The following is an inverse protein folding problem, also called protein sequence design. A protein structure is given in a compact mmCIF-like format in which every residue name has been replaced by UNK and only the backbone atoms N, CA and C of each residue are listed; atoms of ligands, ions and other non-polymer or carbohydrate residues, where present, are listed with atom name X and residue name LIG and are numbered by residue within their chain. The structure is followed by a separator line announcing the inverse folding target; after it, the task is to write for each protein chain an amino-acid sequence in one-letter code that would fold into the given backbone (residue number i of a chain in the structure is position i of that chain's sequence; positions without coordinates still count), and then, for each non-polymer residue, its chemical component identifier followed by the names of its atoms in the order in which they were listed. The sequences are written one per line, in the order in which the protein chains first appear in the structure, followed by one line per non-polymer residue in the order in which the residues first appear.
data_IF_994135510872
#
_entry.id   IF_994135510872
#
_cell.length_a   1.000
_cell.length_b   1.000
_cell.length_c   1.000
_cell.angle_alpha   90.00
_cell.angle_beta   90.00
_cell.angle_gamma   90.00
#
_symmetry.space_group_name_H-M   'P 1'
#
loop_
_entity.id
_entity.type
_entity.pdbx_description
1 polymer ?
#
# COMPACT_ATOMS: atom_id res chain seq x y z
N UNK A 1 16.24 -16.60 -23.93
CA UNK A 1 14.79 -17.64 -24.17
C UNK A 1 14.12 -17.09 -24.94
N UNK A 2 13.44 -17.64 -26.34
CA UNK A 2 12.55 -17.47 -27.37
C UNK A 2 11.68 -17.41 -26.69
N UNK A 3 10.81 -16.65 -26.39
CA UNK A 3 9.37 -15.97 -26.23
C UNK A 3 8.82 -15.91 -27.70
N UNK A 4 7.50 -16.08 -28.03
CA UNK A 4 6.65 -15.65 -29.29
C UNK A 4 6.24 -14.32 -28.94
N UNK A 5 6.31 -13.67 -30.26
CA UNK A 5 5.95 -12.26 -30.05
C UNK A 5 4.43 -11.99 -29.56
N UNK A 6 3.12 -12.79 -29.75
CA UNK A 6 2.35 -12.94 -28.77
C UNK A 6 2.67 -12.82 -27.74
N UNK A 7 3.11 -13.92 -26.95
CA UNK A 7 3.20 -13.71 -25.56
C UNK A 7 3.97 -12.66 -25.17
N UNK A 8 5.09 -11.86 -25.86
CA UNK A 8 5.70 -10.57 -25.24
C UNK A 8 4.54 -9.57 -25.33
N UNK A 9 3.99 -9.16 -26.51
CA UNK A 9 2.88 -8.53 -26.45
C UNK A 9 1.51 -8.66 -24.86
N UNK A 10 1.45 -9.97 -24.70
CA UNK A 10 0.37 -10.00 -23.67
C UNK A 10 1.05 -9.17 -22.35
N UNK A 11 2.68 -9.84 -22.03
CA UNK A 11 3.18 -9.82 -21.28
C UNK A 11 3.30 -7.64 -20.85
N UNK A 12 4.13 -7.24 -22.07
CA UNK A 12 4.35 -5.67 -22.02
C UNK A 12 2.98 -5.37 -21.91
N UNK A 13 1.58 -5.26 -22.39
CA UNK A 13 0.26 -5.05 -21.58
C UNK A 13 -0.20 -5.16 -20.23
N UNK A 14 0.24 -6.09 -19.57
CA UNK A 14 -0.39 -6.45 -18.15
C UNK A 14 0.66 -5.93 -17.51
N UNK A 15 2.07 -5.70 -17.81
CA UNK A 15 3.19 -4.52 -16.70
C UNK A 15 2.93 -3.40 -17.17
N UNK A 16 2.44 -2.94 -18.25
CA UNK A 16 2.50 -1.62 -18.46
C UNK A 16 0.84 -1.11 -17.87
N UNK A 17 0.25 -1.70 -17.85
CA UNK A 17 -1.22 -1.58 -17.24
C UNK A 17 -1.30 -1.60 -16.26
N UNK A 18 -0.47 -2.79 -15.31
CA UNK A 18 -0.45 -2.86 -13.75
C UNK A 18 0.25 -1.65 -13.02
N UNK A 19 1.97 -1.45 -13.23
CA UNK A 19 2.21 -0.40 -13.13
C UNK A 19 2.07 0.61 -13.73
N UNK A 20 1.30 1.34 -14.69
CA UNK A 20 0.67 2.09 -14.80
C UNK A 20 -0.33 2.74 -14.44
N UNK A 21 -1.59 1.58 -14.63
CA UNK A 21 -2.68 2.27 -13.78
C UNK A 21 -2.84 1.97 -12.26
N UNK A 22 -2.21 0.94 -12.09
CA UNK A 22 -2.13 0.57 -10.38
C UNK A 22 -1.38 1.69 -9.61
N UNK A 23 -0.10 2.20 -10.67
CA UNK A 23 0.77 3.31 -9.36
C UNK A 23 -0.34 4.74 -9.84
N UNK A 24 -0.54 5.03 -10.92
CA UNK A 24 -1.75 6.22 -10.92
C UNK A 24 -3.13 5.89 -10.11
N UNK A 25 -3.79 5.26 -10.09
CA UNK A 25 -4.43 5.13 -8.54
C UNK A 25 -4.32 4.96 -7.53
N UNK A 26 -3.55 4.71 -7.33
CA UNK A 26 -2.34 4.89 -6.03
C UNK A 26 -2.01 5.68 -5.44
N UNK A 27 -1.54 6.65 -6.28
CA UNK A 27 -1.22 8.53 -6.54
C UNK A 27 -2.23 8.91 -6.32
N UNK A 28 -3.44 8.93 -6.92
CA UNK A 28 -4.57 9.36 -6.37
C UNK A 28 -5.14 9.25 -4.91
N UNK A 29 -5.20 8.04 -4.55
CA UNK A 29 -6.03 7.50 -3.55
C UNK A 29 -5.28 7.85 -2.16
N UNK A 30 -4.04 8.07 -2.45
CA UNK A 30 -3.16 8.41 -1.29
C UNK A 30 -3.26 9.67 -0.59
N UNK A 31 -3.36 10.63 -1.01
CA UNK A 31 -4.22 12.01 -0.65
C UNK A 31 -5.44 12.07 -0.10
N UNK A 32 -6.25 11.40 -0.49
CA UNK A 32 -7.88 10.64 -0.09
C UNK A 32 -7.57 10.60 1.26
N UNK A 33 -6.91 9.08 1.29
CA UNK A 33 -6.42 8.41 1.91
C UNK A 33 -5.71 9.01 3.07
N UNK A 34 -4.57 9.91 3.02
CA UNK A 34 -4.19 10.84 4.24
C UNK A 34 -5.84 11.96 4.87
N UNK A 35 -6.29 12.67 4.06
CA UNK A 35 -6.74 13.18 4.79
C UNK A 35 -8.07 12.43 5.61
N UNK A 36 -8.53 11.50 4.77
CA UNK A 36 -9.59 10.41 6.25
C UNK A 36 -8.83 9.68 6.92
N UNK A 37 -7.76 9.24 7.03
CA UNK A 37 -6.91 8.53 7.94
C UNK A 37 -5.93 8.94 8.71
N UNK A 38 -4.78 9.63 8.20
CA UNK A 38 -3.91 10.10 8.83
C UNK A 38 -4.39 11.39 9.68
N UNK A 39 -4.97 12.20 9.22
CA UNK A 39 -5.11 13.34 9.67
C UNK A 39 -6.60 13.02 11.35
N UNK A 40 -7.24 11.76 11.09
CA UNK A 40 -7.94 12.34 12.29
C UNK A 40 -7.31 10.70 13.03
N UNK A 41 -6.61 10.26 12.74
CA UNK A 41 -6.01 9.08 13.93
C UNK A 41 -4.34 9.23 14.12
N UNK A 42 -3.85 10.09 13.35
CA UNK A 42 -2.70 11.33 14.07
C UNK A 42 -3.43 12.16 15.18
N UNK A 43 -4.32 13.00 15.01
CA UNK A 43 -5.25 13.31 16.22
C UNK A 43 -5.39 12.64 17.41
N UNK A 44 -6.08 11.32 17.33
CA UNK A 44 -6.72 10.23 18.14
C UNK A 44 -5.55 10.09 19.10
N UNK A 45 -3.95 9.45 17.82
CA UNK A 45 -2.67 8.74 18.86
C UNK A 45 -1.77 9.91 18.87
N UNK A 46 -1.36 10.97 19.68
CA UNK A 46 -0.42 11.54 20.19
C UNK A 46 0.76 11.25 19.84
N UNK A 47 1.00 10.34 20.46
CA UNK A 47 2.23 9.34 20.40
C UNK A 47 2.49 8.87 19.19
N UNK A 48 1.95 9.01 17.86
CA UNK A 48 1.89 8.06 16.56
C UNK A 48 3.37 8.34 15.87
N UNK A 49 4.33 9.14 16.07
CA UNK A 49 5.57 9.32 15.83
C UNK A 49 6.68 8.16 16.58
N UNK A 50 6.28 7.76 17.81
CA UNK A 50 7.10 6.66 18.25
C UNK A 50 6.87 5.83 17.51
N UNK A 51 5.68 5.54 16.34
CA UNK A 51 5.22 3.83 15.77
C UNK A 51 6.38 4.39 14.78
N UNK A 52 5.90 5.83 13.61
CA UNK A 52 6.92 6.30 12.27
C UNK A 52 7.65 7.43 12.42
N UNK A 53 8.93 7.66 12.99
CA UNK A 53 9.65 8.94 13.31
C UNK A 53 10.06 9.70 12.03
N UNK A 54 9.88 9.40 11.04
CA UNK A 54 9.74 9.91 9.91
C UNK A 54 8.94 11.38 9.61
N UNK A 55 9.63 12.54 9.25
CA UNK A 55 8.76 14.20 9.30
C UNK A 55 8.27 13.89 8.07
N UNK A 56 7.85 14.90 7.87
CA UNK A 56 7.34 15.67 6.30
C UNK A 56 6.42 14.69 5.80
N UNK A 57 6.38 14.51 4.27
CA UNK A 57 5.71 13.75 3.48
C UNK A 57 5.60 12.44 3.24
N UNK A 58 7.36 11.96 3.66
CA UNK A 58 7.41 10.21 3.87
C UNK A 58 7.09 10.10 4.71
N UNK A 59 6.90 10.71 6.30
CA UNK A 59 5.98 10.33 7.39
C UNK A 59 4.46 10.24 7.37
N UNK A 60 3.86 10.57 6.31
CA UNK A 60 2.17 11.11 6.32
C UNK A 60 1.74 10.20 5.31
N UNK A 61 3.17 9.62 3.83
CA UNK A 61 2.55 8.91 3.71
C UNK A 61 2.44 6.96 4.28
N UNK A 62 3.71 6.95 4.96
CA UNK A 62 3.80 5.90 5.73
C UNK A 62 3.00 5.51 6.72
N UNK A 63 2.10 7.11 7.24
CA UNK A 63 1.14 6.69 8.25
C UNK A 63 -0.01 6.35 7.83
N UNK A 64 -0.30 6.64 6.11
CA UNK A 64 -1.87 6.82 5.95
C UNK A 64 -1.49 5.20 4.98
N UNK A 65 -0.50 4.77 4.67
CA UNK A 65 -0.36 3.19 4.41
C UNK A 65 -0.65 2.55 5.62
N UNK A 66 0.01 2.86 6.62
CA UNK A 66 -0.15 1.96 8.07
C UNK A 66 -1.31 1.96 8.57
N UNK A 67 -1.91 3.26 8.89
CA UNK A 67 -3.76 2.98 9.02
C UNK A 67 -4.53 2.42 7.79
N UNK A 68 -4.09 2.38 6.49
CA UNK A 68 -4.85 1.40 5.57
C UNK A 68 -4.59 -0.31 5.79
N UNK A 69 -3.56 -0.59 6.35
CA UNK A 69 -3.04 -1.73 6.67
C UNK A 69 -4.06 -2.05 8.00
N UNK A 70 -3.87 -1.70 9.03
CA UNK A 70 -4.54 -1.84 10.33
C UNK A 70 -6.33 -1.86 9.88
N UNK A 71 -6.83 -1.16 9.06
CA UNK A 71 -8.37 -1.51 8.49
C UNK A 71 -8.07 -2.58 7.56
N UNK A 72 -7.61 -2.51 6.14
CA UNK A 72 -7.82 -3.94 5.76
C UNK A 72 -7.54 -4.91 6.42
N UNK A 73 -6.18 -5.44 7.37
CA UNK A 73 -5.83 -6.70 7.95
C UNK A 73 -5.44 -6.89 9.70
N UNK A 74 -6.92 -6.36 10.11
CA UNK A 74 -7.25 -6.35 11.07
C UNK A 74 -6.53 -7.85 12.35
N UNK A 75 -6.59 -9.38 11.50
CA UNK A 75 -5.46 -10.47 12.43
C UNK A 75 -4.29 -10.39 12.34
N UNK A 76 -3.37 -9.33 11.36
CA UNK A 76 -1.78 -9.48 11.98
C UNK A 76 -1.13 -8.35 13.23
N UNK A 77 -2.30 -7.48 13.59
CA UNK A 77 -1.85 -6.72 14.82
C UNK A 77 -1.64 -7.26 16.06
N UNK A 78 -2.12 -8.62 15.93
CA UNK A 78 -1.70 -9.83 17.44
C UNK A 78 -0.56 -10.07 17.49
N UNK A 79 0.35 -9.86 16.41
CA UNK A 79 2.13 -10.28 16.45
C UNK A 79 2.93 -9.74 17.37
N UNK A 80 3.94 -9.96 17.85
CA UNK A 80 4.54 -9.99 18.51
C UNK A 80 5.36 -8.18 17.84
N UNK A 81 5.47 -8.37 16.50
CA UNK A 81 5.96 -7.41 15.95
C UNK A 81 5.45 -5.44 15.63
N UNK A 82 4.01 -5.94 16.14
CA UNK A 82 3.25 -4.66 16.24
C UNK A 82 3.35 -4.36 18.04
N UNK A 83 3.82 -4.61 18.89
CA UNK A 83 4.05 -4.39 20.12
C UNK A 83 3.39 -2.41 20.08
N UNK A 84 5.08 -1.79 19.07
CA UNK A 84 4.67 -0.48 19.72
C UNK A 84 3.55 0.12 19.26
N UNK A 85 3.13 -0.30 17.90
CA UNK A 85 1.99 0.02 17.50
C UNK A 85 0.55 -0.24 17.90
N UNK A 86 0.29 -1.62 19.01
CA UNK A 86 -0.49 -1.71 20.06
C UNK A 86 -0.37 -0.90 21.42
N UNK A 87 0.54 -0.44 21.57
CA UNK A 87 0.79 0.50 23.10
C UNK A 87 0.01 2.45 22.56
N UNK A 88 0.65 2.28 21.80
CA UNK A 88 0.95 3.00 21.43
C UNK A 88 -0.67 3.94 20.79
N UNK A 89 -2.13 2.55 20.37
CA UNK A 89 -3.09 3.36 20.00
C UNK A 89 -3.67 2.37 20.95
N UNK A 90 -3.25 2.11 22.59
CA UNK A 90 -4.11 1.11 22.95
C UNK A 90 -5.03 0.01 22.73
N UNK A 91 -4.72 -0.58 21.76
CA UNK A 91 -5.53 -1.81 21.00
C UNK A 91 -6.67 -1.55 20.45
N UNK A 92 -6.55 -0.39 19.82
CA UNK A 92 -8.02 -0.12 19.59
C UNK A 92 -8.19 -0.53 17.68
N UNK A 93 -9.57 -0.54 18.11
CA UNK A 93 -9.97 -2.07 16.51
C UNK A 93 -10.07 -0.68 15.56
N UNK A 94 -8.70 -0.27 14.65
CA UNK A 94 -9.06 0.34 13.21
C UNK A 94 -10.61 -0.29 12.39
N UNK A 95 -10.87 -1.31 12.29
CA UNK A 95 -11.23 -2.23 10.73
C UNK A 95 -13.28 -1.71 12.14
N UNK A 96 -13.12 -2.58 13.24
CA UNK A 96 -14.56 -1.88 13.83
C UNK A 96 -15.02 -0.61 13.72
N UNK A 97 -13.47 0.11 14.04
CA UNK A 97 -14.74 1.68 13.76
C UNK A 97 -14.03 2.59 12.73
N UNK A 98 -14.17 1.89 11.44
CA UNK A 98 -13.56 2.22 10.25
C UNK A 98 -15.19 2.36 9.41
N UNK A 99 -15.49 3.34 8.49
CA UNK A 99 -16.70 4.06 7.70
C UNK A 99 -16.55 2.84 6.55
N UNK A 100 -17.61 1.78 6.13
CA UNK A 100 -17.08 1.55 5.35
C UNK A 100 -16.43 2.11 3.83
N UNK A 101 -16.90 2.84 3.47
CA UNK A 101 -15.86 3.84 2.77
C UNK A 101 -14.58 3.67 2.84
N UNK A 102 -14.01 3.45 4.33
CA UNK A 102 -12.18 3.68 4.63
C UNK A 102 -12.04 2.40 4.57
N UNK A 103 -12.64 1.30 4.73
CA UNK A 103 -12.78 -0.19 4.37
C UNK A 103 -12.68 -0.54 2.84
N UNK A 104 -13.32 0.06 2.02
CA UNK A 104 -13.21 -0.29 0.79
C UNK A 104 -12.08 0.68 0.10
N UNK A 105 -11.71 2.04 0.36
CA UNK A 105 -10.48 2.38 0.02
C UNK A 105 -8.82 2.07 0.54
N UNK A 106 -9.51 1.48 1.69
CA UNK A 106 -7.87 1.08 2.33
C UNK A 106 -7.68 -0.77 1.35
N UNK A 107 -8.83 -1.48 1.04
CA UNK A 107 -8.74 -2.57 -0.05
C UNK A 107 -7.93 -2.27 -1.39
N UNK A 108 -8.34 -1.02 -1.90
CA UNK A 108 -8.04 -0.39 -2.97
C UNK A 108 -7.01 0.46 -3.33
N UNK A 109 -6.39 0.78 -2.36
CA UNK A 109 -5.17 1.29 -2.29
C UNK A 109 -4.00 0.36 -2.01
N UNK A 110 -4.42 -0.34 -1.05
CA UNK A 110 -3.67 -1.89 -1.22
C UNK A 110 -3.62 -2.71 -2.09
N UNK A 111 -3.90 -2.67 -2.96
CA UNK A 111 -4.54 -3.85 -3.76
C UNK A 111 -3.29 -2.84 -5.10
N UNK A 112 -4.06 -1.67 -5.80
CA UNK A 112 -3.23 -0.83 -6.26
C UNK A 112 -1.43 -0.74 -6.12
N UNK A 113 -1.45 -0.58 -5.00
CA UNK A 113 -0.08 -0.60 -4.79
C UNK A 113 0.61 -2.01 -4.81
N UNK A 114 0.12 -3.06 -4.44
CA UNK A 114 0.26 -4.72 -5.27
C UNK A 114 0.38 -4.75 -6.01
N UNK A 115 -0.13 -4.62 -7.17
CA UNK A 115 -0.58 -4.76 -8.83
C UNK A 115 1.06 -3.52 -9.18
N UNK A 116 0.81 -2.60 -8.44
CA UNK A 116 2.14 -1.64 -9.21
C UNK A 116 3.58 -2.29 -8.53
N UNK A 117 3.84 -2.76 -7.45
CA UNK A 117 4.70 -3.63 -7.17
C UNK A 117 5.23 -4.66 -7.55
N UNK A 118 4.05 -5.68 -7.39
CA UNK A 118 4.31 -6.81 -8.60
C UNK A 118 4.86 -6.81 -10.06
N UNK A 119 4.29 -5.88 -10.32
CA UNK A 119 4.44 -5.34 -12.02
C UNK A 119 5.72 -5.08 -12.32
N UNK A 120 6.09 -4.37 -11.69
CA UNK A 120 7.58 -3.65 -11.79
C UNK A 120 8.41 -4.68 -11.35
N UNK A 121 8.84 -5.01 -10.41
CA UNK A 121 9.79 -6.07 -9.91
C UNK A 121 9.64 -7.27 -11.13
N UNK A 122 8.38 -7.58 -11.33
CA UNK A 122 8.45 -8.50 -12.72
C UNK A 122 9.03 -8.29 -13.83
N UNK A 123 8.52 -7.26 -14.39
CA UNK A 123 8.84 -6.30 -15.38
C UNK A 123 10.14 -6.35 -15.27
N UNK A 124 11.12 -6.09 -14.05
CA UNK A 124 12.47 -5.67 -14.17
C UNK A 124 13.16 -7.31 -14.19
N UNK A 125 12.80 -8.22 -13.19
CA UNK A 125 12.98 -9.51 -13.30
C UNK A 125 13.73 -9.86 -15.02
N UNK A 126 12.25 -9.82 -15.93
CA UNK A 126 11.98 -10.45 -17.20
C UNK A 126 12.54 -9.51 -17.77
N UNK A 127 12.96 -8.58 -18.20
CA UNK A 127 13.88 -8.19 -18.93
C UNK A 127 15.72 -7.69 -18.00
N UNK A 128 15.50 -7.44 -17.20
CA UNK A 128 16.72 -7.62 -16.61
C UNK A 128 17.86 -8.80 -15.95
N UNK A 129 16.91 -9.93 -15.96
CA UNK A 129 17.56 -11.02 -15.18
C UNK A 129 17.18 -12.23 -16.50
N UNK A 130 16.45 -11.96 -17.09
CA UNK A 130 16.19 -13.08 -18.38
C UNK A 130 16.20 -12.37 -19.72
N UNK A 131 16.87 -11.63 -19.89
CA UNK A 131 17.03 -10.85 -20.79
C UNK A 131 15.62 -10.55 -21.95
N UNK A 132 14.71 -10.85 -21.70
CA UNK A 132 13.35 -10.75 -21.94
C UNK A 132 13.39 -8.99 -22.57
N UNK A 133 13.12 -8.80 -24.20
CA UNK A 133 12.66 -7.49 -24.43
C UNK A 133 11.57 -7.39 -24.61
N UNK A 134 10.84 -6.69 -23.47
CA UNK A 134 9.45 -6.12 -23.47
C UNK A 134 9.04 -4.69 -22.65
#
# INVERSE_FOLDING_TARGET
MEISPEIKEWLTLIFGFGFGIGGFVAIILLPVMYFRLTRKYDAMFPEYDRIIPLPLMMGAVIRTSLYAYFIAFKNLRKHKRHRIAYEVTNGYDFRANAPLLDIILSYLISFSSLIFVVSGFTFYILTEIFGIDL
#
